data_IF_655452935878
#
_entry.id   IF_655452935878
#
_cell.length_a   1.000
_cell.length_b   1.000
_cell.length_c   1.000
_cell.angle_alpha   90.00
_cell.angle_beta   90.00
_cell.angle_gamma   90.00
#
_symmetry.space_group_name_H-M   'P 1'
#
loop_
_entity.id
_entity.type
_entity.pdbx_description
1 polymer ?
#
# COMPACT_ATOMS: atom_id res chain seq x y z
N UNK A 1 0.81 -12.43 23.17
CA UNK A 1 0.02 -13.16 21.54
C UNK A 1 0.87 -12.82 20.59
N UNK A 2 1.44 -13.91 19.87
CA UNK A 2 2.36 -13.63 19.55
C UNK A 2 1.77 -13.16 17.45
N UNK A 3 1.76 -12.00 17.63
CA UNK A 3 1.31 -11.26 15.94
C UNK A 3 1.29 -12.29 14.82
N UNK A 4 0.72 -12.83 14.75
CA UNK A 4 1.12 -13.80 12.96
C UNK A 4 0.46 -12.55 11.66
N UNK A 5 1.18 -12.98 10.45
CA UNK A 5 1.12 -11.82 8.99
C UNK A 5 1.73 -11.17 9.61
N UNK A 6 1.29 -10.29 8.24
CA UNK A 6 2.29 -9.13 7.95
C UNK A 6 1.13 -7.81 8.51
N UNK A 7 2.12 -6.92 9.31
CA UNK A 7 1.45 -5.62 9.71
C UNK A 7 2.47 -5.05 9.59
N UNK A 8 1.87 -3.00 9.88
CA UNK A 8 2.56 -1.66 10.12
C UNK A 8 2.63 -1.67 11.80
N UNK A 9 3.31 -1.43 12.37
CA UNK A 9 3.20 -0.36 13.32
C UNK A 9 3.34 1.30 12.79
N UNK A 10 2.24 1.75 13.34
CA UNK A 10 1.82 2.91 12.78
C UNK A 10 2.64 4.19 13.29
N UNK A 11 3.01 3.86 14.85
CA UNK A 11 3.53 4.62 16.01
C UNK A 11 5.07 4.33 15.43
N UNK A 12 5.64 3.26 15.33
CA UNK A 12 7.49 3.45 15.04
C UNK A 12 7.21 3.27 13.79
N UNK A 13 6.37 3.24 12.72
CA UNK A 13 6.64 3.24 11.14
C UNK A 13 7.35 2.18 10.81
N UNK A 14 7.23 0.83 11.22
CA UNK A 14 7.98 -0.50 11.09
C UNK A 14 6.84 -1.38 10.36
N UNK A 15 7.25 -1.53 9.50
CA UNK A 15 6.24 -3.07 9.15
C UNK A 15 6.98 -4.60 9.28
N UNK A 16 6.11 -5.49 9.92
CA UNK A 16 6.75 -6.88 10.39
C UNK A 16 6.04 -7.95 9.80
N UNK A 17 6.95 -9.05 9.83
CA UNK A 17 5.74 -10.40 8.89
C UNK A 17 6.65 -10.91 10.89
N UNK A 18 5.28 -11.03 11.66
CA UNK A 18 5.05 -11.64 12.40
C UNK A 18 5.85 -10.92 13.81
N UNK A 19 7.76 -11.12 13.89
CA UNK A 19 8.12 -10.66 15.06
C UNK A 19 9.60 -10.22 14.35
N UNK A 20 9.90 -10.48 12.80
CA UNK A 20 10.62 -9.71 11.91
C UNK A 20 10.55 -8.45 11.43
N UNK A 21 11.18 -7.51 11.44
CA UNK A 21 10.95 -6.25 10.39
C UNK A 21 11.00 -6.76 8.91
N UNK A 22 10.85 -6.27 8.51
CA UNK A 22 10.55 -6.20 6.79
C UNK A 22 10.65 -4.91 6.03
N UNK A 23 10.39 -4.22 6.96
CA UNK A 23 11.26 -2.51 6.39
C UNK A 23 10.34 -1.22 7.85
N UNK A 24 11.62 -0.42 7.37
CA UNK A 24 11.56 0.35 8.72
C UNK A 24 11.53 1.62 8.01
N UNK A 25 11.46 1.70 6.87
CA UNK A 25 11.41 2.98 6.06
C UNK A 25 10.40 3.32 5.14
N UNK A 26 9.79 4.09 5.12
CA UNK A 26 8.80 5.07 4.49
C UNK A 26 9.57 6.13 3.70
N UNK A 27 9.34 5.33 2.32
CA UNK A 27 9.91 6.09 1.01
C UNK A 27 8.90 8.00 1.39
N UNK A 28 9.21 8.57 1.32
CA UNK A 28 9.31 10.26 1.20
C UNK A 28 8.27 10.77 -0.09
N UNK A 29 8.72 9.75 -1.22
CA UNK A 29 8.32 10.50 -2.42
C UNK A 29 6.85 10.70 -2.69
N UNK A 30 6.07 11.30 -3.11
CA UNK A 30 4.78 11.43 -3.32
C UNK A 30 4.60 10.90 -5.16
N UNK A 31 4.33 9.39 -5.38
CA UNK A 31 4.21 9.25 -6.80
C UNK A 31 3.32 9.39 -7.38
N UNK A 32 3.35 9.83 -9.07
CA UNK A 32 1.87 10.29 -9.35
C UNK A 32 1.32 8.77 -9.89
N UNK A 33 0.07 8.84 -10.71
CA UNK A 33 -0.78 7.45 -10.47
C UNK A 33 0.58 6.70 -11.65
N UNK A 34 0.62 8.04 -12.65
CA UNK A 34 1.98 7.24 -13.69
C UNK A 34 2.92 6.67 -13.42
N UNK A 35 3.66 7.28 -12.48
CA UNK A 35 4.80 6.78 -11.85
C UNK A 35 4.50 5.18 -11.07
N UNK A 36 3.72 5.45 -10.34
CA UNK A 36 2.78 4.15 -9.56
C UNK A 36 2.85 3.05 -10.68
N UNK A 37 2.01 3.41 -11.98
CA UNK A 37 1.92 2.21 -12.71
C UNK A 37 3.13 2.05 -13.51
N UNK A 38 4.18 2.96 -14.18
CA UNK A 38 5.13 2.65 -14.49
C UNK A 38 6.39 1.47 -13.43
N UNK A 39 6.59 1.96 -12.21
CA UNK A 39 7.06 1.11 -11.35
C UNK A 39 6.25 -0.08 -11.16
N UNK A 40 4.71 -0.59 -11.17
CA UNK A 40 4.18 -1.52 -11.30
C UNK A 40 4.66 -2.76 -12.43
N UNK A 41 4.85 -1.93 -13.56
CA UNK A 41 4.83 -2.39 -14.77
C UNK A 41 6.72 -2.99 -15.34
N UNK A 42 7.70 -1.90 -14.60
CA UNK A 42 9.12 -2.31 -14.77
C UNK A 42 9.60 -3.23 -13.68
N UNK A 43 8.53 -3.54 -12.90
CA UNK A 43 9.45 -4.45 -11.82
C UNK A 43 9.99 -3.90 -10.76
N UNK A 44 9.86 -2.53 -10.53
CA UNK A 44 10.30 -1.84 -9.53
C UNK A 44 9.66 -2.11 -8.00
N UNK A 45 8.41 -2.64 -8.05
CA UNK A 45 7.27 -2.76 -6.58
C UNK A 45 7.52 -4.37 -6.86
N UNK A 46 8.50 -5.01 -5.86
CA UNK A 46 8.65 -6.40 -5.57
C UNK A 46 7.58 -7.03 -4.56
N UNK A 47 6.93 -6.40 -3.77
CA UNK A 47 5.56 -6.64 -3.01
C UNK A 47 4.47 -5.51 -3.15
N UNK A 48 3.49 -6.17 -3.11
CA UNK A 48 2.28 -5.35 -2.51
C UNK A 48 1.24 -5.96 -1.62
N UNK A 49 0.76 -5.16 -0.75
CA UNK A 49 0.25 -5.15 0.73
C UNK A 49 -1.09 -4.28 0.18
N UNK A 50 -2.17 -5.22 0.75
CA UNK A 50 -3.71 -4.47 1.19
C UNK A 50 -3.88 -4.08 2.58
N UNK A 51 -4.44 -2.92 2.63
CA UNK A 51 -4.83 -2.87 4.28
C UNK A 51 -6.47 -3.07 4.27
N UNK A 52 -6.88 -3.70 4.55
CA UNK A 52 -8.55 -3.53 4.79
C UNK A 52 -9.18 -3.09 6.54
N UNK A 53 -8.17 -2.89 7.16
CA UNK A 53 -8.00 -2.78 8.18
C UNK A 53 -7.08 -2.16 9.26
N UNK A 54 -7.13 -0.86 9.46
CA UNK A 54 -5.97 0.68 10.30
C UNK A 54 -6.07 1.11 10.85
N UNK A 55 -5.81 1.30 11.96
CA UNK A 55 -6.15 2.68 13.19
C UNK A 55 -4.52 2.76 13.12
N UNK A 56 -4.90 3.98 14.11
CA UNK A 56 -3.58 4.63 14.40
C UNK A 56 -2.54 4.05 14.85
N UNK A 57 -2.58 2.69 15.40
CA UNK A 57 -1.61 1.84 16.05
C UNK A 57 -1.11 1.02 15.21
N UNK A 58 -2.24 0.67 14.55
CA UNK A 58 -1.53 -1.03 13.64
C UNK A 58 -2.72 -0.79 12.70
N UNK A 59 -1.85 -1.44 11.00
CA UNK A 59 -2.24 -1.90 9.75
C UNK A 59 -2.52 -3.04 9.91
N UNK A 60 -3.10 -4.16 9.90
CA UNK A 60 -2.79 -5.90 9.19
C UNK A 60 -2.52 -5.14 7.78
N UNK A 61 -1.73 -6.44 7.11
CA UNK A 61 -1.32 -6.34 6.13
C UNK A 61 -1.38 -7.95 5.10
N UNK A 62 -2.58 -8.06 4.06
CA UNK A 62 -2.75 -8.76 3.61
C UNK A 62 -1.79 -8.76 2.27
N UNK A 63 -1.00 -9.67 1.91
CA UNK A 63 -0.12 -9.43 0.24
C UNK A 63 -0.68 -10.13 -0.70
N UNK A 64 -1.28 -8.77 -1.78
CA UNK A 64 -1.53 -9.19 -3.15
C UNK A 64 -0.65 -9.41 -3.84
N UNK A 65 -1.30 -10.63 -5.35
CA UNK A 65 -0.38 -10.31 -5.79
C UNK A 65 -0.10 -9.76 -7.15
N UNK A 66 1.06 -9.28 -7.37
CA UNK A 66 1.30 -8.15 -8.65
C UNK A 66 0.91 -8.57 -9.87
N UNK A 67 0.90 -9.96 -10.23
CA UNK A 67 0.38 -9.80 -11.22
C UNK A 67 -1.25 -9.49 -11.50
N UNK A 68 -2.03 -10.10 -10.20
CA UNK A 68 -3.39 -10.04 -9.88
C UNK A 68 -3.67 -7.66 -10.03
N UNK A 69 -2.63 -7.40 -9.40
CA UNK A 69 -2.80 -5.89 -9.67
C UNK A 69 -2.59 -5.13 -10.78
N UNK A 70 -1.41 -5.88 -11.57
CA UNK A 70 -1.20 -5.38 -12.71
C UNK A 70 -2.47 -5.73 -13.81
N UNK A 71 -3.40 -6.77 -14.00
CA UNK A 71 -4.37 -7.18 -14.61
C UNK A 71 -5.59 -6.48 -14.37
N UNK A 72 -5.64 -6.26 -12.93
CA UNK A 72 -6.78 -5.09 -12.48
C UNK A 72 -6.52 -3.61 -12.68
N UNK A 73 -5.33 -3.59 -12.94
CA UNK A 73 -4.80 -1.85 -12.76
C UNK A 73 -5.94 -0.87 -13.24
N UNK A 74 -6.00 -0.72 -14.89
CA UNK A 74 -7.03 0.21 -15.47
C UNK A 74 -8.49 -0.21 -14.86
N UNK A 75 -8.78 -1.56 -14.16
CA UNK A 75 -9.85 -1.52 -14.02
C UNK A 75 -10.67 -1.08 -12.55
N UNK A 76 -9.44 -1.35 -11.53
CA UNK A 76 -10.23 -1.46 -9.97
C UNK A 76 -8.83 -0.70 -8.93
N UNK A 77 -7.85 -0.14 -9.70
CA UNK A 77 -6.67 0.61 -8.91
C UNK A 77 -6.30 1.88 -9.26
N UNK A 78 -6.41 2.19 -10.46
CA UNK A 78 -6.07 3.31 -11.04
C UNK A 78 -7.00 4.40 -10.78
N UNK A 79 -8.32 4.06 -10.94
CA UNK A 79 -9.56 5.04 -10.77
C UNK A 79 -9.62 5.09 -9.25
N UNK A 80 -9.40 4.23 -8.04
CA UNK A 80 -9.76 4.08 -6.79
C UNK A 80 -8.19 4.41 -5.92
N UNK A 81 -6.84 5.07 -6.64
CA UNK A 81 -5.92 5.45 -5.65
C UNK A 81 -6.55 7.31 -5.29
N UNK A 82 -6.25 7.52 -4.53
CA UNK A 82 -6.45 8.67 -3.82
C UNK A 82 -4.76 9.30 -3.45
N UNK A 83 -4.14 10.11 -4.21
CA UNK A 83 -3.13 10.80 -4.29
C UNK A 83 -3.62 11.99 -3.53
N UNK A 84 -4.34 12.79 -2.90
CA UNK A 84 -4.37 13.94 -3.14
C UNK A 84 -4.54 13.82 -0.86
N UNK A 85 -4.24 15.12 -0.75
CA UNK A 85 -4.18 15.39 0.63
C UNK A 85 -5.25 16.09 1.14
N UNK A 86 -6.60 16.49 -0.17
CA UNK A 86 -7.51 17.34 0.06
C UNK A 86 -8.62 16.64 0.87
N UNK A 87 -9.60 16.97 1.19
CA UNK A 87 -10.86 16.30 1.77
C UNK A 87 -11.70 15.80 0.46
N UNK A 88 -11.93 14.20 0.50
CA UNK A 88 -12.26 13.87 -0.96
C UNK A 88 -13.68 12.92 -0.16
N UNK A 89 -14.51 12.62 -0.98
CA UNK A 89 -16.01 11.99 -0.74
C UNK A 89 -15.79 11.16 -1.31
N UNK A 90 -16.16 9.85 -0.83
CA UNK A 90 -16.62 8.15 -1.03
C UNK A 90 -16.73 8.06 -2.38
N UNK A 91 -18.27 8.99 -2.62
CA UNK A 91 -18.75 9.31 -3.74
C UNK A 91 -18.31 9.91 -5.02
N UNK A 92 -16.95 10.12 -4.74
CA UNK A 92 -15.93 10.51 -5.73
C UNK A 92 -15.48 8.91 -6.76
N UNK A 93 -15.48 8.07 -6.31
CA UNK A 93 -14.81 7.07 -6.30
C UNK A 93 -15.81 5.86 -7.07
N UNK A 94 -15.28 4.87 -7.76
CA UNK A 94 -16.42 4.02 -8.54
C UNK A 94 -16.41 3.17 -7.19
N UNK A 95 -17.55 2.53 -6.67
CA UNK A 95 -18.12 1.41 -5.69
C UNK A 95 -17.57 2.42 -3.96
N UNK A 96 -17.93 3.48 -4.17
CA UNK A 96 -17.31 4.17 -3.06
C UNK A 96 -16.09 3.75 -2.06
N UNK A 97 -15.25 3.75 -2.81
CA UNK A 97 -13.86 3.42 -2.11
C UNK A 97 -12.60 3.91 -2.63
N UNK A 98 -11.58 3.31 -1.88
CA UNK A 98 -10.52 4.31 -2.21
C UNK A 98 -9.58 3.57 -1.82
N UNK A 99 -7.76 3.95 -2.05
CA UNK A 99 -6.75 3.34 -1.47
C UNK A 99 -6.01 4.69 -1.39
N UNK A 100 -5.46 4.68 -0.27
CA UNK A 100 -4.15 5.91 0.00
C UNK A 100 -3.21 5.07 -0.19
N UNK A 101 -1.96 5.39 -0.50
CA UNK A 101 -0.93 4.68 -0.80
C UNK A 101 0.47 5.23 -0.14
N UNK A 102 1.19 4.21 0.58
CA UNK A 102 2.69 4.39 0.77
C UNK A 102 3.34 3.63 0.37
N UNK A 103 4.66 4.25 0.04
CA UNK A 103 6.19 3.40 -0.64
C UNK A 103 6.70 3.23 0.18
N UNK A 104 7.31 1.14 0.68
CA UNK A 104 8.22 1.17 1.58
C UNK A 104 9.31 0.75 1.32
N UNK A 105 10.34 0.81 1.95
CA UNK A 105 11.90 0.56 1.29
C UNK A 105 12.14 -0.82 1.94
N UNK A 106 12.71 -1.91 1.26
CA UNK A 106 13.46 -3.39 2.30
C UNK A 106 14.75 -2.67 2.27
N UNK A 107 15.57 -3.18 3.22
CA UNK A 107 17.02 -3.18 3.70
C UNK A 107 17.93 -3.47 2.21
N UNK A 108 17.27 -4.53 0.99
CA UNK A 108 18.14 -4.52 -0.03
C UNK A 108 17.51 -3.21 -0.89
N UNK A 109 16.96 -2.21 -0.52
CA UNK A 109 16.51 -0.83 -1.87
C UNK A 109 15.28 -1.08 -2.66
N UNK A 110 14.55 -2.32 -2.68
CA UNK A 110 13.28 -2.82 -3.19
C UNK A 110 12.08 -1.71 -2.74
N UNK A 111 11.40 -1.63 -3.47
CA UNK A 111 9.88 -1.04 -3.18
C UNK A 111 8.87 -2.19 -2.98
N UNK A 112 8.56 -1.96 -1.81
CA UNK A 112 6.96 -2.25 -1.55
C UNK A 112 6.30 -1.36 -1.36
N UNK A 113 4.69 -1.84 -2.47
CA UNK A 113 3.74 -1.24 -2.30
C UNK A 113 2.52 -1.46 -1.14
N UNK A 114 2.32 -0.57 -0.47
CA UNK A 114 1.07 -0.71 0.89
C UNK A 114 -0.51 0.49 -0.09
N UNK A 115 -1.20 -0.08 -0.34
CA UNK A 115 -2.35 0.05 -0.27
C UNK A 115 -3.47 0.22 0.51
N UNK A 116 -4.05 1.53 1.36
CA UNK A 116 -4.90 1.31 2.29
C UNK A 116 -6.07 1.71 2.46
N UNK A 117 -7.01 0.93 2.39
CA UNK A 117 -8.29 0.84 1.53
C UNK A 117 -9.47 1.41 2.44
N UNK A 118 -10.31 2.42 2.39
CA UNK A 118 -11.18 3.27 2.95
C UNK A 118 -12.04 2.72 1.62
N UNK A 119 -13.34 2.81 2.62
CA UNK A 119 -14.81 2.21 2.62
C UNK A 119 -15.64 2.70 3.40
#
# INVERSE_FOLDING_TARGET
MRRKGYYIDNEAKKMYNNEIIISDKVQSTNPTLETLKEMMFNGEIEEVFISHYFDDRTSKLERESIENVRRKWDISYHNNICLTVEPISLEDFPNEYFFFVELWGNEKGNVILVLFMYH
#
